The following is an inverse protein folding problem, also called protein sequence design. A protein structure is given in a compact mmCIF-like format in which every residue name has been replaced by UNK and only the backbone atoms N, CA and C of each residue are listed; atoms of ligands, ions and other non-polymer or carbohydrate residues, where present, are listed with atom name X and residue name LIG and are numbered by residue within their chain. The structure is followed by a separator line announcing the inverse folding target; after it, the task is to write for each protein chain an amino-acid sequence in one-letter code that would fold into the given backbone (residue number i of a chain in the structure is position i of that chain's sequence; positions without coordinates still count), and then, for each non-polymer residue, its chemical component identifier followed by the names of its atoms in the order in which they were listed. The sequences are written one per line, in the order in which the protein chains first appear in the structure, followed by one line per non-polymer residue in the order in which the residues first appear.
data_IF_951168931070
#
_entry.id   IF_951168931070
#
_cell.length_a   1.000
_cell.length_b   1.000
_cell.length_c   1.000
_cell.angle_alpha   90.00
_cell.angle_beta   90.00
_cell.angle_gamma   90.00
#
_symmetry.space_group_name_H-M   'P 1'
#
loop_
_entity.id
_entity.type
_entity.pdbx_description
1 polymer ?
#
# COMPACT_ATOMS: atom_id res chain seq x y z
N UNK A 1 45.89 -1.52 -33.99
CA UNK A 1 45.31 -1.82 -32.60
C UNK A 1 45.20 -0.78 -32.18
N UNK A 2 43.94 0.05 -31.72
CA UNK A 2 43.14 0.46 -30.35
C UNK A 2 41.95 0.76 -30.68
N UNK A 3 41.21 -0.39 -29.85
CA UNK A 3 39.54 -0.22 -29.78
C UNK A 3 39.31 0.50 -29.08
N UNK A 4 38.51 1.64 -29.38
CA UNK A 4 37.38 2.58 -28.33
C UNK A 4 36.13 2.21 -28.83
N UNK A 5 35.72 1.89 -27.12
CA UNK A 5 34.31 1.31 -26.71
C UNK A 5 33.20 2.20 -27.55
N UNK A 6 32.25 1.12 -28.00
CA UNK A 6 30.70 2.02 -28.25
C UNK A 6 30.30 2.60 -27.07
N UNK A 7 30.04 3.51 -27.53
CA UNK A 7 29.07 5.13 -26.31
C UNK A 7 27.57 3.78 -25.95
N UNK A 8 27.75 3.59 -25.06
CA UNK A 8 26.23 2.76 -24.56
C UNK A 8 25.28 3.94 -24.50
N UNK A 9 24.48 4.37 -25.87
CA UNK A 9 23.47 4.86 -25.97
C UNK A 9 22.08 4.38 -24.85
N UNK A 10 21.34 5.01 -24.07
CA UNK A 10 20.48 4.77 -23.70
C UNK A 10 18.95 3.95 -24.07
N UNK A 11 18.74 2.89 -23.88
CA UNK A 11 18.25 1.73 -25.03
C UNK A 11 17.04 2.78 -24.53
N UNK A 12 16.54 3.18 -25.17
CA UNK A 12 14.46 3.86 -24.73
C UNK A 12 14.20 3.45 -25.79
N UNK A 13 14.45 2.43 -27.13
CA UNK A 13 13.91 1.90 -28.41
C UNK A 13 13.47 0.03 -27.95
N UNK A 14 12.57 0.06 -27.26
CA UNK A 14 12.54 -1.62 -27.51
C UNK A 14 12.61 -2.33 -29.21
N UNK A 15 13.61 -3.09 -29.01
CA UNK A 15 13.32 -4.34 -30.70
C UNK A 15 12.69 -5.16 -30.35
N UNK A 16 11.81 -4.73 -31.49
CA UNK A 16 10.57 -5.87 -31.79
C UNK A 16 10.15 -6.62 -31.51
N UNK A 17 11.59 -7.92 -30.72
CA UNK A 17 11.71 -9.18 -31.07
C UNK A 17 12.20 -9.50 -29.65
N UNK A 18 11.89 -9.18 -28.77
CA UNK A 18 12.26 -9.63 -26.72
C UNK A 18 10.54 -9.62 -26.36
N UNK A 19 10.75 -11.04 -25.84
CA UNK A 19 9.04 -11.32 -25.46
C UNK A 19 9.39 -10.92 -23.93
N UNK A 20 8.44 -9.95 -23.86
CA UNK A 20 8.05 -9.00 -22.54
C UNK A 20 7.05 -8.30 -22.88
N UNK A 21 6.08 -7.95 -21.24
CA UNK A 21 4.99 -7.21 -21.44
C UNK A 21 5.04 -5.77 -21.01
N UNK A 22 4.31 -5.24 -22.32
CA UNK A 22 4.58 -3.50 -21.89
C UNK A 22 3.37 -2.56 -22.10
N UNK A 23 3.26 -2.07 -20.88
CA UNK A 23 2.04 -1.47 -20.50
C UNK A 23 1.99 -0.23 -20.20
N UNK A 24 1.19 0.92 -20.29
CA UNK A 24 1.13 2.07 -20.35
C UNK A 24 -0.30 2.50 -19.17
N UNK A 25 -0.08 2.62 -17.89
CA UNK A 25 -1.15 2.75 -16.89
C UNK A 25 -1.20 3.79 -15.82
N UNK A 26 -2.57 3.91 -15.32
CA UNK A 26 -2.21 5.18 -14.08
C UNK A 26 -2.36 4.21 -12.36
N UNK A 27 -1.47 4.61 -12.02
CA UNK A 27 -1.66 4.31 -9.96
C UNK A 27 -2.96 5.46 -9.80
N UNK A 28 -3.32 4.53 -8.91
CA UNK A 28 -4.98 5.42 -8.37
C UNK A 28 -4.23 5.31 -6.76
N UNK A 29 -5.20 5.74 -5.81
CA UNK A 29 -4.96 6.46 -4.72
C UNK A 29 -5.01 4.45 -3.68
N UNK A 30 -5.24 3.41 -4.35
CA UNK A 30 -5.97 2.61 -3.37
C UNK A 30 -4.49 1.72 -3.35
N UNK A 31 -3.93 1.89 -4.79
CA UNK A 31 -2.64 0.59 -5.27
C UNK A 31 -1.14 1.37 -4.57
N UNK A 32 -1.63 2.86 -3.77
CA UNK A 32 -0.50 3.51 -2.87
C UNK A 32 -0.97 3.67 -1.76
N UNK A 33 -2.00 3.44 -1.51
CA UNK A 33 -2.41 2.87 -0.18
C UNK A 33 -2.22 1.42 0.17
N UNK A 34 -2.16 0.55 -0.62
CA UNK A 34 -1.82 -1.06 -0.90
C UNK A 34 -0.31 -1.14 -0.29
N UNK A 35 0.89 -0.18 -0.54
CA UNK A 35 1.64 -0.34 -0.54
C UNK A 35 2.08 0.17 1.00
N UNK A 36 1.82 1.30 1.17
CA UNK A 36 1.97 2.31 2.32
C UNK A 36 0.79 1.82 3.50
N UNK A 37 0.13 0.89 3.64
CA UNK A 37 -0.77 0.73 5.05
C UNK A 37 -1.23 -0.85 4.52
N UNK A 38 -1.14 -1.45 5.91
CA UNK A 38 -1.59 -2.63 5.99
C UNK A 38 -2.82 -3.14 5.63
N UNK A 39 -3.83 -1.89 5.56
CA UNK A 39 -5.05 -2.10 5.32
C UNK A 39 -5.37 -0.50 4.46
N UNK A 40 -6.58 -0.56 2.98
CA UNK A 40 -6.89 0.53 2.48
C UNK A 40 -8.01 0.83 3.43
N UNK A 41 -8.56 0.44 4.37
CA UNK A 41 -9.09 1.06 5.60
C UNK A 41 -8.30 2.20 6.10
N UNK A 42 -7.67 3.16 5.78
CA UNK A 42 -6.98 3.73 6.76
C UNK A 42 -6.89 4.07 8.48
N UNK A 43 -8.72 4.04 8.56
CA UNK A 43 -8.94 3.66 10.08
C UNK A 43 -10.00 2.35 9.92
N UNK A 44 -9.41 1.40 10.28
CA UNK A 44 -9.72 -0.02 10.65
C UNK A 44 -10.52 -0.11 12.23
N UNK A 45 -12.18 -0.57 11.66
CA UNK A 45 -13.03 0.00 13.04
C UNK A 45 -12.40 -0.68 14.58
N UNK A 46 -11.84 -1.94 14.46
CA UNK A 46 -11.87 -2.65 15.52
C UNK A 46 -11.19 -1.58 16.57
N UNK A 47 -9.47 -1.52 16.00
CA UNK A 47 -8.40 -0.97 16.62
C UNK A 47 -8.77 1.19 17.08
N UNK A 48 -10.15 1.24 16.12
CA UNK A 48 -10.21 2.70 16.25
C UNK A 48 -11.43 2.62 17.13
N UNK A 49 -12.29 1.75 17.59
CA UNK A 49 -13.41 1.96 18.27
C UNK A 49 -12.60 1.36 19.78
N UNK A 50 -11.83 0.35 19.74
CA UNK A 50 -10.94 0.14 20.82
C UNK A 50 -10.58 1.21 21.54
N UNK A 51 -9.64 1.58 20.79
CA UNK A 51 -8.66 2.93 21.25
C UNK A 51 -9.83 4.26 21.94
N UNK A 52 -10.51 4.65 21.18
CA UNK A 52 -11.37 5.61 21.58
C UNK A 52 -12.39 5.36 22.68
N UNK A 53 -13.04 4.02 22.82
CA UNK A 53 -13.42 3.62 24.16
C UNK A 53 -12.48 3.77 25.23
N UNK A 54 -11.30 2.84 24.91
CA UNK A 54 -10.06 3.34 26.12
C UNK A 54 -9.86 4.84 25.94
N UNK A 55 -9.68 5.50 25.64
CA UNK A 55 -10.09 6.99 26.14
C UNK A 55 -10.93 7.65 26.43
N UNK A 56 -12.05 7.45 26.07
CA UNK A 56 -13.32 7.54 26.66
C UNK A 56 -13.46 6.95 28.36
N UNK A 57 -13.13 5.93 28.19
CA UNK A 57 -12.97 5.52 29.95
C UNK A 57 -12.01 5.98 30.41
N UNK A 58 -10.62 6.41 30.22
CA UNK A 58 -10.03 7.41 31.19
C UNK A 58 -10.28 8.39 31.88
N UNK A 59 -11.00 9.15 30.63
CA UNK A 59 -11.26 10.41 30.83
C UNK A 59 -12.36 10.60 31.52
N UNK A 60 -13.91 9.28 31.53
CA UNK A 60 -15.14 9.21 32.17
C UNK A 60 -14.55 9.11 33.45
N UNK A 61 -13.26 8.31 34.18
CA UNK A 61 -13.20 7.87 35.30
C UNK A 61 -12.25 9.14 36.23
N UNK A 62 -11.79 10.05 35.16
CA UNK A 62 -11.19 11.15 35.80
C UNK A 62 -12.08 12.30 36.08
N UNK A 63 -13.62 12.10 35.35
CA UNK A 63 -14.37 13.22 35.49
C UNK A 63 -15.41 12.83 36.98
N UNK A 64 -15.30 11.03 36.94
CA UNK A 64 -16.17 11.08 38.34
C UNK A 64 -15.33 10.63 39.12
N UNK A 65 -14.33 10.75 39.40
CA UNK A 65 -13.26 10.34 40.38
C UNK A 65 -13.89 11.37 41.70
N UNK A 66 -14.36 12.73 41.90
CA UNK A 66 -15.10 12.89 43.29
C UNK A 66 -16.19 12.43 43.38
N UNK A 67 -17.04 12.06 42.39
CA UNK A 67 -18.32 11.55 43.19
C UNK A 67 -18.33 10.11 43.69
N UNK A 68 -16.91 9.22 42.92
CA UNK A 68 -17.07 8.00 43.23
C UNK A 68 -16.07 7.99 44.70
N UNK A 69 -15.38 8.90 45.28
CA UNK A 69 -14.71 9.02 46.60
C UNK A 69 -15.79 9.52 47.45
N UNK A 70 -16.82 10.24 47.22
CA UNK A 70 -17.72 10.46 47.59
C UNK A 70 -18.52 9.25 48.70
N UNK A 71 -18.57 8.13 47.87
CA UNK A 71 -19.20 6.90 48.02
C UNK A 71 -20.81 7.00 47.03
N UNK A 72 -20.93 7.80 45.61
CA UNK A 72 -21.78 7.75 44.88
C UNK A 72 -21.38 6.70 43.71
N UNK A 73 -21.33 5.18 43.77
CA UNK A 73 -20.43 4.45 43.47
C UNK A 73 -21.46 4.13 42.18
N UNK A 74 -23.03 3.70 42.56
CA UNK A 74 -23.99 3.27 41.58
C UNK A 74 -24.12 4.24 40.76
N UNK A 75 -24.06 5.95 40.82
CA UNK A 75 -24.77 7.25 39.90
C UNK A 75 -23.12 7.31 38.93
N UNK A 76 -22.15 7.03 39.73
CA UNK A 76 -20.57 7.19 38.60
C UNK A 76 -19.99 6.28 37.60
N UNK A 77 -20.78 4.82 38.19
CA UNK A 77 -20.82 3.62 37.60
C UNK A 77 -21.83 3.83 36.05
N UNK A 78 -22.67 4.60 36.37
CA UNK A 78 -23.40 4.31 35.65
C UNK A 78 -23.08 5.45 34.20
N UNK A 79 -22.59 6.84 34.57
CA UNK A 79 -22.02 7.98 34.36
C UNK A 79 -20.89 7.23 33.50
N UNK A 80 -20.22 6.57 33.67
CA UNK A 80 -18.62 6.32 32.87
C UNK A 80 -19.16 5.28 32.09
N UNK A 81 -20.52 4.31 32.32
CA UNK A 81 -20.59 3.34 31.42
C UNK A 81 -21.05 4.14 30.12
N UNK A 82 -22.60 4.90 30.51
CA UNK A 82 -23.02 5.82 29.86
C UNK A 82 -22.14 6.91 28.65
N UNK A 83 -20.75 6.65 28.80
CA UNK A 83 -20.09 8.48 28.27
C UNK A 83 -19.57 7.12 26.96
N UNK A 84 -18.70 5.97 27.62
CA UNK A 84 -18.13 5.19 27.21
C UNK A 84 -18.96 4.69 26.04
N UNK A 85 -20.37 4.31 26.07
CA UNK A 85 -20.85 3.99 25.16
C UNK A 85 -21.45 4.90 23.94
N UNK A 86 -21.43 6.48 24.36
CA UNK A 86 -21.90 7.41 23.49
C UNK A 86 -20.94 7.73 22.67
N UNK A 87 -19.21 7.87 23.51
CA UNK A 87 -18.18 7.99 22.64
C UNK A 87 -18.18 7.12 21.59
N UNK A 88 -18.62 5.00 21.96
CA UNK A 88 -18.11 4.39 20.84
C UNK A 88 -19.19 4.71 19.60
N UNK A 89 -20.33 4.40 20.02
CA UNK A 89 -21.24 5.12 18.84
C UNK A 89 -21.03 6.14 17.98
N UNK A 90 -20.72 7.50 18.45
CA UNK A 90 -20.04 8.58 18.02
C UNK A 90 -19.01 7.90 17.04
N UNK A 91 -17.83 7.45 17.61
CA UNK A 91 -16.94 7.28 17.01
C UNK A 91 -17.51 6.04 15.94
N UNK A 92 -18.08 5.39 15.80
CA UNK A 92 -18.88 4.12 14.93
C UNK A 92 -19.55 5.19 13.65
N UNK A 93 -20.36 5.89 14.32
CA UNK A 93 -20.90 6.78 13.68
C UNK A 93 -19.80 7.93 12.63
N UNK A 94 -19.01 8.55 13.43
CA UNK A 94 -18.16 9.38 12.77
C UNK A 94 -16.89 8.72 11.27
N UNK A 95 -16.47 7.37 11.70
CA UNK A 95 -15.80 7.03 10.93
C UNK A 95 -16.08 6.97 9.87
N UNK A 96 -16.84 6.59 8.69
CA UNK A 96 -17.04 6.84 7.60
C UNK A 96 -16.62 8.11 6.90
N UNK A 97 -17.35 9.30 6.89
CA UNK A 97 -16.51 10.48 7.20
C UNK A 97 -15.04 11.04 7.68
N UNK A 98 -15.02 10.38 8.77
CA UNK A 98 -13.32 10.68 8.81
C UNK A 98 -12.26 9.89 7.91
N UNK A 99 -13.09 8.60 7.17
CA UNK A 99 -12.09 7.68 6.27
C UNK A 99 -12.34 8.60 5.18
N UNK A 100 -13.23 9.15 4.83
CA UNK A 100 -13.71 10.15 3.24
C UNK A 100 -13.04 10.80 3.84
N UNK A 101 -12.59 11.62 4.58
CA UNK A 101 -11.61 13.05 4.86
C UNK A 101 -9.92 12.55 4.77
N UNK A 102 -10.01 11.38 5.20
CA UNK A 102 -8.34 10.71 5.33
C UNK A 102 -8.06 10.73 3.63
N UNK A 103 -9.24 9.99 3.05
CA UNK A 103 -9.07 9.41 1.39
C UNK A 103 -8.56 10.86 1.03
N UNK A 104 -9.34 11.87 0.99
CA UNK A 104 -9.03 13.42 -0.19
C UNK A 104 -8.17 13.55 0.25
N UNK A 105 -7.29 13.69 1.68
CA UNK A 105 -6.84 14.61 2.25
C UNK A 105 -5.32 13.95 1.48
N UNK A 106 -5.14 12.70 1.63
CA UNK A 106 -4.04 11.71 1.16
C UNK A 106 -4.07 11.79 -0.91
N UNK A 107 -5.59 11.80 -1.24
CA UNK A 107 -5.30 11.80 -2.56
C UNK A 107 -5.00 13.26 -3.37
N UNK A 108 -5.31 14.37 -2.39
CA UNK A 108 -4.54 15.96 -2.67
C UNK A 108 -3.37 15.81 -2.51
N UNK A 109 -2.93 14.97 -1.42
CA UNK A 109 -1.27 15.31 -1.25
C UNK A 109 -0.29 14.47 -2.44
N UNK A 110 -0.94 13.11 -3.00
CA UNK A 110 -0.66 12.09 -4.03
C UNK A 110 -0.61 13.06 -5.62
N UNK A 111 -1.67 13.84 -5.54
CA UNK A 111 -1.74 14.77 -6.58
C UNK A 111 -1.11 15.62 -6.92
N UNK A 112 -0.83 16.33 -5.72
CA UNK A 112 0.67 17.50 -5.58
C UNK A 112 1.63 17.13 -5.90
N UNK A 113 2.38 15.71 -5.46
CA UNK A 113 3.18 15.26 -5.33
C UNK A 113 3.21 14.55 -7.27
N UNK A 114 2.66 14.48 -8.29
CA UNK A 114 1.84 13.95 -9.16
C UNK A 114 2.25 13.18 -9.46
N UNK A 115 2.12 11.98 -8.72
CA UNK A 115 2.28 10.66 -8.62
C UNK A 115 0.69 9.90 -9.12
N UNK A 116 -0.26 10.28 -8.93
CA UNK A 116 -1.79 10.26 -8.93
C UNK A 116 -1.93 10.85 -10.66
N UNK A 117 -2.92 10.01 -11.42
CA UNK A 117 -2.89 10.40 -12.99
C UNK A 117 -2.08 10.84 -13.46
N UNK A 118 -0.39 10.01 -13.60
CA UNK A 118 0.47 10.47 -14.37
C UNK A 118 0.54 9.02 -14.80
N UNK A 119 0.77 8.68 -16.42
CA UNK A 119 0.61 7.70 -16.87
C UNK A 119 2.54 6.88 -16.39
N UNK A 120 1.91 5.67 -16.53
CA UNK A 120 3.62 4.85 -16.06
C UNK A 120 3.84 3.94 -16.85
N UNK A 121 4.48 4.04 -17.95
CA UNK A 121 5.05 3.18 -18.20
C UNK A 121 6.14 2.05 -18.08
N UNK A 122 5.39 1.34 -18.17
CA UNK A 122 6.49 -0.06 -17.43
C UNK A 122 6.18 -1.17 -18.60
N UNK A 123 7.38 -1.75 -18.40
CA UNK A 123 8.01 -2.86 -19.13
C UNK A 123 8.14 -4.11 -18.79
N UNK A 124 7.95 -5.36 -18.56
CA UNK A 124 8.25 -6.63 -17.58
C UNK A 124 8.81 -7.40 -18.86
N UNK A 125 10.28 -7.79 -18.91
CA UNK A 125 10.76 -8.55 -19.60
C UNK A 125 11.90 -9.72 -19.16
N UNK A 126 12.92 -10.58 -20.05
CA UNK A 126 13.54 -11.34 -19.57
C UNK A 126 14.79 -10.93 -18.16
N UNK A 127 15.38 -9.51 -18.57
CA UNK A 127 16.07 -8.67 -18.05
C UNK A 127 15.65 -8.37 -16.53
N UNK A 128 14.01 -8.13 -16.07
CA UNK A 128 13.64 -7.76 -14.95
C UNK A 128 12.05 -6.56 -15.02
N UNK A 129 12.51 -5.30 -14.27
CA UNK A 129 11.34 -4.77 -14.93
C UNK A 129 11.81 -3.15 -15.21
N UNK A 130 11.55 -2.56 -15.53
CA UNK A 130 11.94 -1.17 -15.83
C UNK A 130 9.90 -0.66 -16.42
N UNK A 131 10.68 0.78 -15.51
CA UNK A 131 9.28 1.57 -15.53
C UNK A 131 9.29 3.17 -15.64
N UNK A 132 8.92 3.74 -16.03
CA UNK A 132 9.02 5.40 -16.29
C UNK A 132 8.17 6.25 -15.87
N UNK A 133 8.11 7.14 -14.59
CA UNK A 133 7.47 8.12 -13.73
C UNK A 133 7.95 9.18 -13.73
N UNK A 134 7.31 10.50 -14.23
CA UNK A 134 7.63 12.07 -14.12
C UNK A 134 9.08 12.05 -14.95
N UNK A 135 9.11 11.23 -15.98
CA UNK A 135 10.33 11.03 -17.03
C UNK A 135 11.45 10.80 -16.15
N UNK A 136 11.63 10.19 -14.98
CA UNK A 136 12.72 9.06 -14.81
C UNK A 136 12.36 7.52 -14.61
N UNK A 137 13.32 7.58 -15.40
CA UNK A 137 13.44 5.34 -15.66
C UNK A 137 13.65 4.97 -14.74
N UNK A 138 13.16 3.70 -13.78
CA UNK A 138 13.87 3.13 -13.18
C UNK A 138 13.86 1.76 -13.58
N UNK A 139 15.35 0.69 -13.03
CA UNK A 139 15.06 -0.52 -14.03
C UNK A 139 15.88 -1.24 -12.58
N UNK A 140 15.04 -2.34 -12.87
CA UNK A 140 15.70 -3.12 -11.38
C UNK A 140 15.62 -4.61 -12.02
N UNK A 141 16.74 -5.40 -11.81
CA UNK A 141 17.19 -6.81 -12.38
C UNK A 141 16.34 -7.94 -11.22
N UNK A 142 15.66 -9.13 -12.25
CA UNK A 142 15.12 -9.66 -11.23
C UNK A 142 15.64 -10.64 -9.86
N UNK A 143 17.29 -10.02 -10.23
CA UNK A 143 17.93 -10.23 -9.13
C UNK A 143 18.32 -9.16 -7.77
N UNK A 144 18.11 -8.23 -8.39
CA UNK A 144 17.53 -7.13 -7.58
C UNK A 144 16.37 -6.76 -7.10
N UNK A 145 15.39 -7.52 -6.85
CA UNK A 145 14.41 -7.45 -6.39
C UNK A 145 14.32 -8.45 -5.00
N UNK A 146 14.15 -7.58 -4.32
CA UNK A 146 13.75 -8.08 -2.89
C UNK A 146 12.70 -9.59 -3.06
N UNK A 147 11.54 -8.63 -3.45
CA UNK A 147 10.36 -9.98 -3.28
C UNK A 147 9.60 -9.86 -4.42
N UNK A 148 8.67 -10.88 -4.99
CA UNK A 148 7.45 -10.97 -5.80
C UNK A 148 6.23 -11.66 -4.81
N UNK A 149 5.71 -10.42 -5.10
CA UNK A 149 4.53 -10.89 -3.94
C UNK A 149 3.29 -10.62 -5.29
N UNK A 150 2.08 -11.72 -4.97
CA UNK A 150 0.71 -11.47 -5.51
C UNK A 150 -0.53 -11.30 -4.53
N UNK A 151 -1.04 -10.46 -4.39
CA UNK A 151 -2.72 -10.59 -4.02
C UNK A 151 -3.21 -9.74 -4.89
N UNK A 152 -4.51 -10.82 -4.61
CA UNK A 152 -6.05 -9.87 -5.67
C UNK A 152 -5.94 -10.24 -7.09
N UNK A 153 -4.80 -10.65 -7.34
CA UNK A 153 -4.28 -10.36 -8.82
C UNK A 153 -3.58 -9.03 -9.28
N UNK A 154 -2.91 -8.30 -8.11
CA UNK A 154 -2.18 -7.30 -8.07
C UNK A 154 -0.58 -8.09 -7.79
N UNK A 155 0.23 -7.66 -8.83
CA UNK A 155 1.06 -8.26 -8.57
C UNK A 155 2.45 -7.08 -8.20
N UNK A 156 3.21 -7.18 -7.37
CA UNK A 156 4.13 -6.43 -6.62
C UNK A 156 5.73 -6.55 -6.59
N UNK A 157 6.14 -5.80 -7.35
CA UNK A 157 7.97 -6.11 -7.46
C UNK A 157 8.38 -5.31 -6.66
N UNK A 158 8.97 -6.05 -5.52
CA UNK A 158 9.86 -5.04 -4.34
C UNK A 158 10.80 -5.07 -4.79
N UNK A 159 11.32 -3.71 -4.54
CA UNK A 159 12.92 -3.13 -5.21
C UNK A 159 13.53 -3.45 -3.73
N UNK A 160 13.03 -3.14 -2.67
CA UNK A 160 13.17 -3.14 -0.76
C UNK A 160 12.04 -3.02 -0.35
N UNK A 161 12.18 -3.62 1.33
CA UNK A 161 11.37 -3.58 2.07
C UNK A 161 10.25 -2.42 1.82
N UNK A 162 10.67 -1.11 1.52
CA UNK A 162 9.57 -0.15 1.42
C UNK A 162 8.87 0.64 0.49
N UNK A 163 9.58 -0.06 -1.09
CA UNK A 163 9.40 0.60 -2.12
C UNK A 163 9.39 -0.45 -3.12
N UNK A 164 7.89 -0.75 -3.54
CA UNK A 164 7.30 -1.84 -4.67
C UNK A 164 6.72 -1.01 -6.09
N UNK A 165 7.27 -1.51 -6.96
CA UNK A 165 6.09 -1.45 -8.18
C UNK A 165 5.16 -2.04 -8.24
N UNK A 166 3.47 -1.78 -8.41
CA UNK A 166 2.48 -2.48 -8.22
C UNK A 166 1.98 -3.26 -9.96
N UNK A 167 1.81 -3.93 -10.23
CA UNK A 167 0.99 -4.54 -11.52
C UNK A 167 -0.23 -4.30 -11.04
N UNK A 168 -1.01 -4.00 -11.09
CA UNK A 168 -2.87 -3.96 -10.79
C UNK A 168 -3.74 -4.92 -11.54
N UNK A 169 -4.42 -6.00 -11.73
CA UNK A 169 -4.97 -7.14 -11.95
C UNK A 169 -5.74 -6.03 -13.57
N UNK A 170 -6.19 -4.38 -12.74
CA UNK A 170 -6.77 -3.97 -14.08
C UNK A 170 -6.17 -3.13 -15.22
N UNK A 171 -4.68 -3.46 -15.14
CA UNK A 171 -3.95 -2.98 -16.23
C UNK A 171 -3.71 -4.39 -17.47
N UNK A 172 -4.38 -5.90 -17.34
CA UNK A 172 -4.29 -6.61 -17.93
C UNK A 172 -5.86 -6.71 -18.93
N UNK A 173 -5.95 -7.06 -19.76
CA UNK A 173 -6.97 -7.30 -21.07
C UNK A 173 -7.76 -8.34 -20.42
N UNK A 174 -7.21 -9.74 -19.89
CA UNK A 174 -8.10 -10.56 -19.73
C UNK A 174 -7.29 -11.45 -18.22
N UNK A 175 -8.16 -12.46 -17.74
CA UNK A 175 -7.27 -12.43 -16.89
C UNK A 175 -6.50 -14.46 -17.87
N UNK A 176 -6.18 -14.93 -18.78
CA UNK A 176 -6.03 -15.24 -19.90
C UNK A 176 -3.98 -14.45 -19.74
N UNK A 177 -4.31 -13.44 -19.77
CA UNK A 177 -3.11 -12.22 -19.84
C UNK A 177 -2.43 -12.32 -19.03
N UNK A 178 -3.24 -11.85 -17.84
CA UNK A 178 -2.92 -11.87 -16.48
C UNK A 178 -1.93 -13.71 -15.80
N UNK A 179 -2.55 -14.49 -16.31
CA UNK A 179 -2.30 -16.06 -15.88
C UNK A 179 -0.37 -15.98 -16.98
N UNK A 180 -0.59 -15.39 -17.95
CA UNK A 180 0.50 -15.54 -18.82
C UNK A 180 1.90 -14.60 -18.81
N UNK A 181 0.94 -13.71 -17.96
CA UNK A 181 2.21 -13.11 -17.16
C UNK A 181 3.06 -13.56 -16.02
N UNK A 182 2.45 -13.69 -15.08
CA UNK A 182 2.28 -14.68 -14.15
C UNK A 182 3.69 -15.48 -14.26
N UNK A 183 3.21 -16.76 -14.81
CA UNK A 183 3.86 -17.48 -15.82
C UNK A 183 5.45 -17.24 -16.48
N UNK A 184 5.17 -16.38 -17.36
CA UNK A 184 6.70 -15.78 -17.95
C UNK A 184 7.06 -15.14 -16.83
N UNK A 185 7.06 -14.28 -15.84
CA UNK A 185 7.61 -13.83 -14.81
C UNK A 185 8.28 -14.53 -14.19
N UNK A 186 7.81 -15.85 -13.12
CA UNK A 186 8.16 -16.88 -13.09
C UNK A 186 9.31 -17.79 -13.55
N UNK A 187 9.20 -17.89 -14.89
CA UNK A 187 9.91 -18.41 -15.61
C UNK A 187 11.62 -17.94 -15.92
N UNK A 188 11.21 -16.27 -15.95
CA UNK A 188 12.28 -15.24 -16.09
C UNK A 188 13.05 -14.62 -14.14
N UNK A 189 11.93 -15.01 -14.04
CA UNK A 189 12.59 -14.68 -12.19
C UNK A 189 13.33 -15.97 -11.96
N UNK A 190 13.04 -16.86 -12.39
CA UNK A 190 13.51 -18.15 -11.71
C UNK A 190 12.94 -18.33 -10.22
N UNK A 191 11.90 -17.66 -9.93
CA UNK A 191 11.37 -17.95 -8.36
C UNK A 191 9.82 -17.67 -8.58
N UNK A 192 8.92 -18.15 -7.59
CA UNK A 192 7.45 -18.18 -7.63
C UNK A 192 6.90 -16.92 -7.10
N UNK A 193 5.74 -16.33 -7.20
CA UNK A 193 4.98 -15.21 -6.25
C UNK A 193 4.83 -15.67 -5.31
N UNK A 194 4.84 -15.48 -4.00
CA UNK A 194 4.57 -15.32 -2.80
C UNK A 194 3.59 -14.49 -2.34
N UNK A 195 2.62 -15.41 -1.04
CA UNK A 195 1.37 -14.37 -0.77
C UNK A 195 2.06 -13.30 -0.21
N UNK A 196 1.46 -12.46 -0.16
CA UNK A 196 1.70 -10.99 -0.02
C UNK A 196 1.75 -10.57 1.77
N UNK A 197 3.07 -10.69 2.04
CA UNK A 197 3.55 -10.80 3.25
C UNK A 197 3.83 -9.07 3.27
N UNK A 198 4.24 -8.66 2.61
CA UNK A 198 5.33 -6.62 2.78
C UNK A 198 4.09 -5.93 2.48
N UNK A 199 3.26 -6.30 1.94
CA UNK A 199 1.89 -5.55 1.29
C UNK A 199 1.01 -5.32 2.25
N UNK A 200 0.91 -6.80 3.31
CA UNK A 200 0.00 -6.73 4.26
C UNK A 200 0.44 -6.30 5.57
N UNK A 201 1.91 -6.37 5.59
CA UNK A 201 2.33 -5.20 6.84
C UNK A 201 2.45 -4.00 6.82
N UNK A 202 2.18 -3.28 5.74
CA UNK A 202 2.46 -1.52 5.44
C UNK A 202 3.88 -1.51 5.82
N UNK A 203 3.92 0.19 5.76
CA UNK A 203 5.32 0.84 6.00
C UNK A 203 5.79 0.72 7.11
N UNK A 204 4.47 0.73 8.08
CA UNK A 204 5.35 0.53 9.43
C UNK A 204 5.51 -0.84 9.99
N UNK A 205 4.95 -2.30 9.22
CA UNK A 205 5.53 -3.06 9.47
C UNK A 205 6.96 -3.59 9.10
N UNK A 206 6.71 -3.37 7.96
CA UNK A 206 8.03 -3.31 7.03
C UNK A 206 9.46 -2.99 7.75
N UNK A 207 9.40 -1.81 8.69
CA UNK A 207 10.66 -1.05 9.04
C UNK A 207 11.26 -1.86 9.87
N UNK A 208 10.71 -2.78 10.96
CA UNK A 208 11.07 -3.72 11.94
C UNK A 208 11.41 -5.23 11.42
N UNK A 209 11.67 -5.36 9.88
CA UNK A 209 11.99 -6.32 9.07
C UNK A 209 13.48 -6.40 9.27
N UNK A 210 13.74 -7.52 9.38
CA UNK A 210 15.90 -7.76 9.18
C UNK A 210 15.79 -7.57 7.71
N UNK A 211 17.46 -6.66 7.67
CA UNK A 211 17.78 -6.28 6.72
C UNK A 211 18.55 -7.29 6.12
#
# INVERSE_FOLDING_TARGET
MSERHPSSVPKIWPSANRPGFHKSFQLNLDDHLDIQHATRQLLPLGPTVAAVGAVALFVALILNFDRWREGDVVTSTIYIGASVVVCVLLAVLLLNPARQLLRFMYRRRLTRFGVIGKPVESTVDRNGICYTVLGQTVTCTWDSLYALEEDDGTFYFWMSKIVAHPWPARVFASDEERQTFRQSVMEWAGRPFSPPVLARLGAAGRLNLPD
#
